data_IF_302651142846
#
_entry.id   IF_302651142846
#
_cell.length_a   1.000
_cell.length_b   1.000
_cell.length_c   1.000
_cell.angle_alpha   90.00
_cell.angle_beta   90.00
_cell.angle_gamma   90.00
#
_symmetry.space_group_name_H-M   'P 1'
#
loop_
_entity.id
_entity.type
_entity.pdbx_description
1 polymer ?
#
# COMPACT_ATOMS: atom_id res chain seq x y z
N UNK A 1 8.70 20.04 14.74
CA UNK A 1 7.74 19.45 15.38
C UNK A 1 7.12 18.73 14.24
N UNK A 2 6.82 17.45 14.06
CA UNK A 2 6.28 16.18 13.57
C UNK A 2 4.93 16.51 13.07
N UNK A 3 4.59 16.66 12.11
CA UNK A 3 3.06 16.71 11.64
C UNK A 3 2.01 15.49 11.96
N UNK A 4 2.52 14.69 12.03
CA UNK A 4 2.06 13.28 12.33
C UNK A 4 0.90 13.20 13.67
N UNK A 5 0.82 14.59 14.21
CA UNK A 5 -0.18 14.48 15.07
C UNK A 5 -1.94 14.89 14.70
N UNK A 6 -2.09 15.03 13.84
CA UNK A 6 -3.41 15.71 13.38
C UNK A 6 -4.27 14.74 11.95
N UNK A 7 -3.02 13.64 11.30
CA UNK A 7 -4.36 13.07 10.40
C UNK A 7 -5.34 12.48 10.63
N UNK A 8 -6.15 12.93 10.37
CA UNK A 8 -7.42 11.88 10.43
C UNK A 8 -7.61 10.76 10.23
N UNK A 9 -7.88 9.53 10.62
CA UNK A 9 -7.79 8.49 10.11
C UNK A 9 -7.12 7.47 9.87
N UNK A 10 -5.31 8.42 11.04
CA UNK A 10 -4.44 7.19 11.24
C UNK A 10 -4.72 5.79 11.89
N UNK A 11 -5.37 5.90 12.70
CA UNK A 11 -5.29 4.72 13.31
C UNK A 11 -5.67 3.61 12.32
N UNK A 12 -6.19 3.40 11.24
CA UNK A 12 -6.74 2.38 9.89
C UNK A 12 -5.49 2.24 9.14
N UNK A 13 -4.26 3.13 9.35
CA UNK A 13 -3.15 2.67 8.87
C UNK A 13 -2.67 1.20 9.91
N UNK A 14 -3.17 -0.04 10.02
CA UNK A 14 -2.50 -1.29 10.35
C UNK A 14 -2.45 -1.84 9.58
N UNK A 15 -1.96 -2.97 9.84
CA UNK A 15 -1.33 -4.32 8.78
C UNK A 15 -2.41 -5.12 8.69
N UNK A 16 -2.54 -5.43 7.21
CA UNK A 16 -4.08 -6.20 6.54
C UNK A 16 -5.42 -4.93 6.74
N UNK A 17 -5.00 -3.76 6.80
CA UNK A 17 -6.31 -3.12 6.08
C UNK A 17 -6.11 -2.30 4.97
N UNK A 18 -6.88 -2.25 4.73
CA UNK A 18 -7.24 -1.62 3.12
C UNK A 18 -8.43 -0.43 3.25
N UNK A 19 -7.92 0.79 2.37
CA UNK A 19 -9.16 2.16 2.24
C UNK A 19 -8.28 2.83 1.15
N UNK A 20 -8.93 4.63 1.29
CA UNK A 20 -7.93 5.42 0.81
C UNK A 20 -7.44 6.45 1.51
N UNK A 21 -6.12 6.82 0.70
CA UNK A 21 -5.60 8.06 1.59
C UNK A 21 -6.16 9.13 0.56
N UNK A 22 -5.73 10.21 1.40
CA UNK A 22 -5.92 11.69 0.83
C UNK A 22 -4.52 12.54 1.13
N UNK A 23 -3.81 12.54 -0.25
CA UNK A 23 -2.55 13.63 0.03
C UNK A 23 -2.41 14.49 0.07
N UNK A 24 -1.23 15.48 0.34
CA UNK A 24 -1.03 16.61 0.03
C UNK A 24 -1.46 17.45 -1.09
N UNK A 25 -1.25 16.81 -1.99
CA UNK A 25 -1.49 16.96 -3.47
C UNK A 25 -2.66 16.92 -3.80
N UNK A 26 -3.65 16.37 -3.37
CA UNK A 26 -4.89 16.62 -3.37
C UNK A 26 -5.29 14.79 -4.07
N UNK A 27 -3.88 14.11 -4.24
CA UNK A 27 -4.75 12.75 -5.27
C UNK A 27 -5.34 12.17 -4.01
N UNK A 28 -6.43 10.89 -4.48
CA UNK A 28 -6.51 9.84 -3.08
C UNK A 28 -6.08 8.27 -4.05
N UNK A 29 -5.45 8.23 -3.35
CA UNK A 29 -4.60 6.43 -3.32
C UNK A 29 -5.41 5.32 -2.77
N UNK A 30 -5.77 4.67 -3.03
CA UNK A 30 -5.79 2.90 -2.30
C UNK A 30 -4.93 2.42 -2.31
N UNK A 31 -5.38 1.80 -0.68
CA UNK A 31 -4.03 1.16 -0.06
C UNK A 31 -4.43 -0.15 0.46
N UNK A 32 -3.45 -0.97 0.47
CA UNK A 32 -3.18 -2.12 1.79
C UNK A 32 -2.15 -1.94 2.29
N UNK A 33 -2.23 -1.84 3.42
CA UNK A 33 -0.99 -1.57 4.58
C UNK A 33 -0.08 -2.88 4.69
N UNK A 34 1.16 -2.99 4.72
CA UNK A 34 2.48 -3.79 4.67
C UNK A 34 2.84 -3.51 6.28
N UNK A 35 3.13 -2.31 6.25
CA UNK A 35 3.88 -2.29 7.27
C UNK A 35 3.80 -0.27 7.71
N UNK A 36 4.16 -0.07 9.04
CA UNK A 36 4.27 1.33 9.39
C UNK A 36 5.15 1.74 9.75
N UNK A 37 6.23 2.67 9.55
CA UNK A 37 7.55 2.53 10.29
C UNK A 37 6.95 4.26 10.98
N UNK A 38 8.60 4.60 11.25
CA UNK A 38 8.38 5.68 12.38
C UNK A 38 7.77 6.93 11.78
N UNK A 39 8.19 7.29 10.46
CA UNK A 39 7.34 8.24 9.41
C UNK A 39 6.74 7.95 8.34
N UNK A 40 6.91 6.73 7.69
CA UNK A 40 5.86 6.18 6.59
C UNK A 40 5.30 4.90 6.40
N UNK A 41 3.99 5.09 5.71
CA UNK A 41 3.55 3.22 5.67
C UNK A 41 4.10 2.87 4.21
N UNK A 42 4.10 1.83 4.45
CA UNK A 42 4.29 0.72 3.07
C UNK A 42 2.85 0.17 2.65
N UNK A 43 2.76 0.49 1.59
CA UNK A 43 1.42 -0.36 1.01
C UNK A 43 1.37 -1.15 -0.46
N UNK A 44 -0.13 -2.04 -0.63
CA UNK A 44 0.10 -2.42 -1.87
C UNK A 44 -1.16 -1.53 -2.34
N UNK A 45 -0.18 -0.54 -3.79
CA UNK A 45 -1.26 -0.08 -4.36
C UNK A 45 -2.82 -0.11 -5.13
N UNK A 46 -3.74 0.81 -5.27
CA UNK A 46 -4.57 0.12 -6.31
C UNK A 46 -3.90 -1.11 -7.03
N UNK A 47 -2.76 -0.89 -8.10
CA UNK A 47 -2.49 -2.33 -8.78
C UNK A 47 -1.69 -3.25 -7.98
N UNK A 48 -1.39 -3.19 -6.82
CA UNK A 48 -1.14 -4.50 -5.99
C UNK A 48 -2.20 -5.35 -5.52
N UNK A 49 -3.12 -4.42 -5.09
CA UNK A 49 -4.24 -5.27 -4.68
C UNK A 49 -5.18 -5.80 -5.57
N UNK A 50 -5.39 -4.92 -6.74
CA UNK A 50 -5.99 -6.09 -8.10
C UNK A 50 -5.24 -7.08 -8.72
N UNK A 51 -3.66 -6.82 -8.53
CA UNK A 51 -3.18 -7.56 -9.38
C UNK A 51 -2.89 -9.09 -8.39
N UNK A 52 -2.45 -8.86 -7.18
CA UNK A 52 -2.40 -9.91 -6.16
C UNK A 52 -3.37 -9.95 -5.02
N UNK A 53 -3.91 -9.75 -5.12
CA UNK A 53 -5.63 -9.60 -3.69
C UNK A 53 -6.68 -9.68 -4.21
N UNK A 54 -7.13 -9.35 -5.34
CA UNK A 54 -8.76 -8.81 -5.76
C UNK A 54 -8.84 -10.92 -5.48
N UNK A 55 -10.46 -10.38 -4.54
CA UNK A 55 -11.33 -12.07 -4.43
C UNK A 55 -11.44 -12.68 -5.48
N UNK A 56 -12.06 -12.42 -7.05
CA UNK A 56 -12.36 -13.22 -8.05
C UNK A 56 -11.11 -12.65 -8.89
N UNK A 57 -10.63 -14.34 -9.29
CA UNK A 57 -9.25 -14.24 -10.22
C UNK A 57 -9.13 -15.28 -11.42
N UNK A 58 -9.03 -15.17 -12.41
CA UNK A 58 -8.92 -15.77 -13.33
C UNK A 58 -7.44 -17.04 -12.82
N UNK A 59 -7.74 -18.39 -13.55
CA UNK A 59 -6.38 -19.00 -13.77
C UNK A 59 -4.53 -18.16 -14.11
N UNK A 60 -4.85 -17.34 -14.98
CA UNK A 60 -3.80 -16.74 -15.60
C UNK A 60 -3.36 -15.50 -14.06
N UNK A 61 -4.37 -15.02 -13.65
CA UNK A 61 -3.84 -14.03 -12.66
C UNK A 61 -4.09 -14.83 -10.95
N UNK A 62 -4.47 -15.91 -11.07
CA UNK A 62 -3.96 -16.76 -9.74
C UNK A 62 -2.21 -16.67 -10.31
N UNK A 63 -2.24 -17.21 -11.45
CA UNK A 63 -0.37 -17.60 -11.58
C UNK A 63 0.50 -16.53 -11.35
N UNK A 64 -0.63 -15.02 -12.01
CA UNK A 64 0.77 -13.29 -11.96
C UNK A 64 0.57 -13.49 -10.23
N UNK A 65 -0.55 -13.18 -9.59
CA UNK A 65 -0.43 -12.78 -8.41
C UNK A 65 0.33 -14.03 -7.65
N UNK A 66 0.22 -15.19 -7.60
CA UNK A 66 1.26 -16.15 -7.05
C UNK A 66 3.17 -15.92 -7.47
N UNK A 67 3.28 -15.53 -8.77
CA UNK A 67 4.40 -14.93 -8.95
C UNK A 67 5.18 -13.83 -8.25
N UNK A 68 3.71 -12.50 -8.28
CA UNK A 68 3.97 -11.33 -7.69
C UNK A 68 4.41 -11.92 -6.27
N UNK A 69 4.06 -12.48 -5.33
CA UNK A 69 4.03 -12.73 -4.01
C UNK A 69 5.04 -13.73 -3.85
N UNK A 70 5.59 -14.48 -4.45
CA UNK A 70 7.12 -14.92 -4.67
C UNK A 70 8.06 -13.77 -4.45
N UNK A 71 7.75 -13.09 -5.54
CA UNK A 71 8.58 -12.28 -5.85
C UNK A 71 8.72 -11.02 -4.47
N UNK A 72 8.15 -10.63 -4.12
CA UNK A 72 8.01 -10.07 -2.11
C UNK A 72 8.74 -10.71 -1.61
N UNK A 73 8.92 -11.93 -1.64
CA UNK A 73 9.53 -13.22 -0.56
C UNK A 73 10.58 -13.38 -0.61
N UNK A 74 11.74 -12.85 -2.09
CA UNK A 74 12.91 -12.86 -2.25
C UNK A 74 13.42 -11.67 -1.94
N UNK A 75 15.17 -11.66 -2.08
CA UNK A 75 15.76 -10.80 -1.52
C UNK A 75 15.82 -9.76 -3.06
N UNK A 76 15.50 -8.50 -2.41
CA UNK A 76 15.30 -7.25 -2.97
C UNK A 76 14.10 -7.09 -3.81
N UNK A 77 13.09 -8.07 -3.64
CA UNK A 77 11.47 -8.28 -3.57
C UNK A 77 10.68 -7.26 -3.62
N UNK A 78 10.97 -6.54 -2.44
CA UNK A 78 10.23 -4.91 -2.52
C UNK A 78 10.62 -3.86 -3.49
N UNK A 79 12.13 -3.77 -3.65
CA UNK A 79 11.83 -3.06 -4.73
C UNK A 79 11.56 -3.41 -5.88
N UNK A 80 11.46 -4.25 -6.23
CA UNK A 80 11.14 -4.88 -7.41
C UNK A 80 9.55 -4.33 -7.69
N UNK A 81 9.12 -4.91 -6.23
CA UNK A 81 7.54 -4.58 -6.47
C UNK A 81 6.88 -2.97 -6.08
N UNK A 82 8.00 -2.33 -5.76
CA UNK A 82 8.00 -0.68 -5.71
C UNK A 82 8.27 -0.33 -7.52
N UNK A 83 9.34 -1.04 -7.98
CA UNK A 83 9.57 -0.60 -9.35
C UNK A 83 8.38 -0.92 -10.61
N UNK A 84 7.66 -1.54 -9.76
CA UNK A 84 6.59 -2.32 -10.77
C UNK A 84 5.07 -1.72 -10.53
N UNK A 85 5.24 -0.84 -9.62
CA UNK A 85 3.87 0.00 -8.84
C UNK A 85 3.19 -0.71 -8.29
N UNK A 86 3.54 -1.70 -7.66
CA UNK A 86 2.68 -3.06 -7.04
C UNK A 86 2.88 -2.43 -5.46
N UNK A 87 3.47 -2.10 -4.74
CA UNK A 87 3.94 -1.72 -3.49
C UNK A 87 4.86 0.28 -3.68
N UNK A 88 3.95 0.97 -2.55
CA UNK A 88 4.67 2.31 -2.78
C UNK A 88 4.95 2.60 -1.10
N UNK A 89 5.68 3.55 -1.00
CA UNK A 89 6.09 4.03 0.53
C UNK A 89 5.55 5.59 0.33
N UNK A 90 4.85 6.02 1.28
CA UNK A 90 4.40 7.53 1.44
C UNK A 90 4.70 7.82 2.42
N UNK A 91 5.20 8.80 2.79
CA UNK A 91 5.38 9.91 4.04
C UNK A 91 3.93 9.97 4.98
N UNK A 92 3.82 9.67 6.20
CA UNK A 92 2.70 10.49 6.88
C UNK A 92 2.85 11.42 6.69
N UNK A 93 3.93 12.53 6.92
CA UNK A 93 3.76 14.20 6.76
C UNK A 93 3.13 14.61 4.90
N UNK A 94 2.67 13.38 4.27
CA UNK A 94 2.27 13.73 3.04
C UNK A 94 0.82 13.18 3.09
N UNK A 95 0.43 12.71 3.89
CA UNK A 95 -0.83 12.42 4.28
C UNK A 95 -2.23 13.00 5.13
N UNK A 96 -3.14 13.96 4.30
CA UNK A 96 -4.23 14.34 5.07
C UNK A 96 -4.96 13.57 5.40
N UNK A 97 -5.83 12.90 5.59
CA UNK A 97 -6.63 12.08 5.81
C UNK A 97 -6.29 10.42 5.39
N UNK A 98 -7.20 9.81 6.01
CA UNK A 98 -7.63 7.90 5.95
C UNK A 98 -8.94 7.74 5.75
N UNK A 99 -9.20 7.21 4.71
CA UNK A 99 -10.91 7.05 4.73
C UNK A 99 -11.24 5.37 4.42
N UNK A 100 -12.06 4.83 4.54
CA UNK A 100 -12.78 3.24 4.75
C UNK A 100 -14.07 3.58 4.32
#
# INVERSE_FOLDING_TARGET
>A
MSKTRNIQGIELLRFNHAGAMQLNDGHTVNYGVIRVNDNEVVYYTGKGLREMWKPTMTEEEKKLAGQLKQIGETEGGEQKLISSEHIAITSLDDIVRVIF
#
